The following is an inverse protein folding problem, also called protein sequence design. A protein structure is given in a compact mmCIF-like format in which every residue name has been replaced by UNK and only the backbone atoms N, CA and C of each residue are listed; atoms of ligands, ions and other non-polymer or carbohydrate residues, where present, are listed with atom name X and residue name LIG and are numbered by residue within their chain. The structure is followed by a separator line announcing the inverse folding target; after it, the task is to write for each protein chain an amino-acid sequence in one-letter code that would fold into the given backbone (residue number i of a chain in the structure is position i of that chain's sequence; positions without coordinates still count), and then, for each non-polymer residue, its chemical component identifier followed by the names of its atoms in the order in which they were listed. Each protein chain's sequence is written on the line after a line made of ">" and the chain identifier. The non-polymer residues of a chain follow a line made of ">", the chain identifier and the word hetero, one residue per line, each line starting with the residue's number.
data_IF_356460549344
#
_entry.id   IF_356460549344
#
_cell.length_a   1.000
_cell.length_b   1.000
_cell.length_c   1.000
_cell.angle_alpha   90.00
_cell.angle_beta   90.00
_cell.angle_gamma   90.00
#
_symmetry.space_group_name_H-M   'P 1'
#
loop_
_entity.id
_entity.type
_entity.pdbx_description
1 polymer ?
#
# COMPACT_ATOMS: atom_id res chain seq x y z
N UNK A 1 6.65 -1.94 40.49
CA UNK A 1 4.99 -2.98 40.46
C UNK A 1 4.55 -3.12 39.04
N UNK A 2 5.15 -4.20 38.48
CA UNK A 2 4.96 -3.93 36.98
C UNK A 2 3.47 -4.56 36.83
N UNK A 3 2.27 -4.02 36.84
CA UNK A 3 1.06 -3.83 36.26
C UNK A 3 0.68 -3.23 34.71
N UNK A 4 0.78 -4.54 33.98
CA UNK A 4 -0.08 -4.31 32.57
C UNK A 4 1.31 -4.10 31.38
N UNK A 5 2.53 -4.26 31.56
CA UNK A 5 3.48 -4.08 29.97
C UNK A 5 4.04 -5.93 29.82
N UNK A 6 3.81 -6.46 28.90
CA UNK A 6 4.13 -7.44 27.98
C UNK A 6 3.93 -8.87 28.69
N UNK A 7 2.75 -9.35 27.75
CA UNK A 7 2.04 -10.97 27.94
C UNK A 7 3.26 -12.10 28.57
N UNK A 8 4.98 -11.67 27.84
CA UNK A 8 6.01 -12.44 27.66
C UNK A 8 7.28 -11.76 28.75
N UNK A 9 7.11 -10.73 30.11
CA UNK A 9 8.07 -11.14 30.74
C UNK A 9 8.29 -12.52 31.43
N UNK A 10 9.24 -13.26 31.19
CA UNK A 10 9.49 -14.08 31.85
C UNK A 10 9.51 -14.00 32.92
N UNK A 11 8.54 -14.39 34.14
CA UNK A 11 8.64 -14.06 35.64
C UNK A 11 9.63 -15.44 36.30
N UNK A 12 10.48 -15.00 36.40
CA UNK A 12 11.96 -15.79 37.12
C UNK A 12 11.14 -17.23 38.03
N UNK A 13 11.33 -18.25 37.61
CA UNK A 13 11.25 -19.71 38.37
C UNK A 13 11.01 -19.24 39.82
N UNK A 14 11.81 -18.90 40.45
CA UNK A 14 12.04 -18.13 42.20
C UNK A 14 10.90 -17.90 42.56
N UNK A 15 10.21 -16.66 42.27
CA UNK A 15 9.47 -15.76 42.14
C UNK A 15 8.32 -16.59 42.43
N UNK A 16 7.77 -17.26 41.13
CA UNK A 16 6.50 -18.33 40.84
C UNK A 16 6.76 -19.20 42.47
N UNK A 17 7.54 -19.48 42.80
CA UNK A 17 7.76 -20.31 44.03
C UNK A 17 7.88 -19.72 45.20
N UNK A 18 8.53 -18.59 45.67
CA UNK A 18 8.07 -17.58 46.89
C UNK A 18 7.03 -17.18 46.62
N UNK A 19 6.30 -17.18 45.81
CA UNK A 19 4.73 -16.48 46.10
C UNK A 19 3.70 -17.91 46.59
N UNK A 20 4.43 -18.94 45.93
CA UNK A 20 3.01 -20.22 46.31
C UNK A 20 2.08 -20.24 45.17
N UNK A 21 2.38 -20.04 44.03
CA UNK A 21 1.77 -19.59 42.76
C UNK A 21 1.92 -20.75 42.01
N UNK A 22 0.79 -21.40 41.15
CA UNK A 22 1.09 -22.06 40.12
C UNK A 22 1.47 -21.16 38.70
N UNK A 23 2.35 -21.73 38.17
CA UNK A 23 2.86 -21.27 36.85
C UNK A 23 1.83 -20.82 36.19
N UNK A 24 0.69 -21.69 35.83
CA UNK A 24 -0.75 -21.35 34.80
C UNK A 24 -1.86 -20.38 35.98
N UNK A 25 -1.35 -19.62 36.71
CA UNK A 25 -2.39 -19.17 37.68
C UNK A 25 -2.69 -17.79 36.60
N UNK A 26 -4.25 -17.68 36.76
CA UNK A 26 -4.62 -16.51 36.53
C UNK A 26 -4.51 -15.68 37.15
N UNK A 27 -4.41 -14.17 36.59
CA UNK A 27 -4.24 -12.96 37.54
C UNK A 27 -6.03 -13.16 38.25
N UNK A 28 -7.18 -13.39 37.46
CA UNK A 28 -8.45 -13.21 38.25
C UNK A 28 -8.50 -14.55 39.33
N UNK A 29 -7.87 -15.80 39.19
CA UNK A 29 -7.74 -16.58 40.85
C UNK A 29 -7.31 -15.91 41.90
N UNK A 30 -6.42 -14.59 41.47
CA UNK A 30 -5.59 -14.08 43.24
C UNK A 30 -6.96 -12.90 42.98
N UNK A 31 -7.97 -12.93 42.62
CA UNK A 31 -8.65 -11.51 43.10
C UNK A 31 -9.49 -12.21 43.17
N UNK A 32 -10.30 -11.92 44.96
CA UNK A 32 -11.31 -12.37 45.52
C UNK A 32 -11.94 -11.04 46.31
N UNK A 33 -13.39 -11.01 45.91
CA UNK A 33 -14.28 -9.52 46.31
C UNK A 33 -13.42 -8.50 46.35
N UNK A 34 -12.80 -8.32 45.37
CA UNK A 34 -11.89 -7.08 44.97
C UNK A 34 -10.72 -7.05 46.39
N UNK A 35 -10.13 -8.21 46.42
CA UNK A 35 -9.08 -7.72 47.04
C UNK A 35 -8.32 -8.63 46.56
N UNK A 36 -6.50 -8.75 46.94
CA UNK A 36 -5.77 -9.52 46.51
C UNK A 36 -5.80 -10.79 47.54
N UNK A 37 -6.21 -12.05 46.89
CA UNK A 37 -6.03 -13.20 48.12
C UNK A 37 -4.70 -14.07 47.19
N UNK A 38 -3.39 -13.73 47.99
CA UNK A 38 -2.26 -14.20 47.80
C UNK A 38 -2.62 -15.71 48.51
N UNK A 39 -1.50 -16.40 48.10
CA UNK A 39 -1.49 -17.75 49.22
C UNK A 39 -0.31 -17.41 49.98
N UNK A 40 -0.16 -18.21 51.31
CA UNK A 40 0.80 -17.86 51.84
C UNK A 40 2.45 -18.02 51.13
N UNK A 41 2.62 -16.68 51.16
CA UNK A 41 4.16 -16.19 50.38
C UNK A 41 5.41 -17.21 51.51
N UNK A 42 6.30 -17.88 50.77
CA UNK A 42 7.23 -18.72 50.99
C UNK A 42 8.52 -18.13 51.63
N UNK A 43 8.41 -16.23 50.99
CA UNK A 43 9.54 -15.72 51.55
C UNK A 43 9.41 -14.18 52.33
N UNK A 44 9.47 -13.74 53.38
CA UNK A 44 9.67 -13.05 54.17
C UNK A 44 9.49 -11.76 53.65
N UNK A 45 10.76 -11.25 52.33
CA UNK A 45 10.29 -10.15 51.60
C UNK A 45 9.21 -9.86 50.91
N UNK A 46 8.29 -11.14 50.40
CA UNK A 46 7.24 -10.88 49.88
C UNK A 46 6.11 -11.07 50.43
N UNK A 47 6.39 -11.84 51.81
CA UNK A 47 4.91 -11.84 53.01
C UNK A 47 4.97 -10.01 53.60
N UNK A 48 6.16 -9.62 53.70
CA UNK A 48 5.75 -7.79 53.72
C UNK A 48 5.78 -6.95 52.32
N UNK A 49 6.15 -7.51 51.41
CA UNK A 49 5.48 -6.29 50.09
C UNK A 49 4.12 -6.85 50.01
N UNK A 50 3.76 -7.96 50.30
CA UNK A 50 1.90 -8.33 49.94
C UNK A 50 1.04 -7.57 50.74
N UNK A 51 1.44 -7.78 52.11
CA UNK A 51 0.87 -7.10 53.35
C UNK A 51 0.23 -5.49 53.07
N UNK A 52 1.43 -5.13 52.44
CA UNK A 52 1.57 -3.64 51.83
C UNK A 52 0.56 -2.94 50.47
N UNK A 53 0.34 -3.92 49.89
CA UNK A 53 -1.18 -3.79 49.17
C UNK A 53 -2.60 -3.63 49.74
N UNK A 54 -2.95 -2.53 49.01
CA UNK A 54 -3.84 -1.47 48.97
C UNK A 54 -4.88 -2.71 48.55
N UNK A 55 -6.19 -2.68 49.10
CA UNK A 55 -7.59 -3.02 48.44
C UNK A 55 -7.51 -2.25 47.09
N UNK A 56 -7.58 -3.16 46.08
CA UNK A 56 -8.02 -2.85 44.94
C UNK A 56 -9.59 -2.22 44.36
N UNK A 57 -9.71 -1.17 44.09
CA UNK A 57 -10.88 -0.64 43.71
C UNK A 57 -10.85 -0.58 41.70
N UNK A 58 -11.46 -2.02 41.81
CA UNK A 58 -11.87 -2.11 40.27
C UNK A 58 -13.07 -1.02 39.88
N UNK A 59 -13.36 -0.26 40.09
CA UNK A 59 -14.50 0.93 39.69
C UNK A 59 -14.13 0.79 38.03
N UNK A 60 -13.41 0.06 37.48
CA UNK A 60 -13.41 0.32 35.93
C UNK A 60 -13.51 -1.07 35.11
N UNK A 61 -14.26 -1.74 34.49
CA UNK A 61 -14.55 -3.10 33.24
C UNK A 61 -13.28 -2.91 32.50
N UNK A 62 -12.97 -3.88 32.64
CA UNK A 62 -11.78 -4.58 31.30
C UNK A 62 -12.28 -3.81 30.15
N UNK A 63 -11.26 -3.03 29.64
CA UNK A 63 -10.76 -2.36 28.26
C UNK A 63 -10.06 -3.07 27.18
N UNK A 64 -10.44 -3.12 25.96
CA UNK A 64 -9.19 -3.39 25.01
C UNK A 64 -8.21 -2.36 24.87
N UNK A 65 -7.20 -2.29 25.00
CA UNK A 65 -6.19 -1.67 24.61
C UNK A 65 -5.07 -2.10 23.33
N UNK A 66 -5.35 -0.68 22.61
CA UNK A 66 -4.13 -0.78 21.56
C UNK A 66 -2.85 -0.62 22.05
N UNK A 67 -1.74 -2.06 22.00
CA UNK A 67 -0.47 -1.88 22.55
C UNK A 67 0.35 -1.04 21.79
N UNK A 68 0.09 -1.09 20.36
CA UNK A 68 1.06 0.39 19.83
C UNK A 68 0.54 1.76 19.98
N UNK A 69 -0.71 2.34 20.92
CA UNK A 69 -1.21 3.42 21.01
C UNK A 69 -0.64 3.81 22.37
N UNK A 70 0.14 5.31 22.93
CA UNK A 70 0.82 5.70 23.93
C UNK A 70 -0.73 5.53 24.72
N UNK A 71 -2.11 6.17 24.46
CA UNK A 71 -3.34 6.06 24.83
C UNK A 71 -3.93 4.97 24.95
N UNK A 72 -3.23 3.53 24.63
CA UNK A 72 -4.35 2.49 24.26
C UNK A 72 -5.67 2.44 23.58
N UNK A 73 -5.88 3.30 22.52
CA UNK A 73 -6.94 3.65 21.80
C UNK A 73 -6.56 2.98 20.72
N UNK A 74 -7.22 2.22 19.90
CA UNK A 74 -7.37 1.94 18.52
C UNK A 74 -7.42 3.18 17.42
N UNK A 75 -6.71 2.82 16.39
CA UNK A 75 -6.90 4.05 15.35
C UNK A 75 -6.34 3.31 14.31
N UNK A 76 -7.18 3.31 12.89
CA UNK A 76 -7.00 2.75 11.86
C UNK A 76 -5.49 3.07 11.33
N UNK A 77 -5.51 4.02 11.41
CA UNK A 77 -3.95 4.74 11.03
C UNK A 77 -3.04 4.07 11.77
N UNK A 78 -2.78 3.50 12.99
CA UNK A 78 -1.81 3.01 13.69
C UNK A 78 -1.95 1.66 13.59
N UNK A 79 -3.15 0.52 13.40
CA UNK A 79 -2.85 -0.15 12.89
C UNK A 79 -2.40 -0.99 11.69
N UNK A 80 -2.84 -0.09 10.38
CA UNK A 80 -1.99 -0.09 9.25
C UNK A 80 -0.48 0.35 9.62
N UNK A 81 -0.02 1.44 10.26
CA UNK A 81 1.03 1.62 10.72
C UNK A 81 2.03 0.16 11.08
N UNK A 82 1.38 -0.35 11.81
CA UNK A 82 1.76 -1.88 12.54
C UNK A 82 1.86 -3.40 11.14
N UNK A 83 1.09 -2.84 10.39
CA UNK A 83 1.29 -4.57 9.27
C UNK A 83 1.40 -3.95 8.11
N UNK A 84 1.96 -2.56 7.74
CA UNK A 84 2.47 -1.93 6.44
C UNK A 84 3.83 -2.58 6.98
N UNK A 85 4.54 -3.09 5.98
CA UNK A 85 6.12 -2.96 5.51
C UNK A 85 6.26 -1.45 4.97
N UNK A 86 6.90 -0.75 5.48
CA UNK A 86 7.57 0.29 5.05
C UNK A 86 8.92 0.36 4.38
N UNK A 87 9.06 0.81 2.74
CA UNK A 87 9.20 1.05 2.11
C UNK A 87 9.96 2.16 1.89
N UNK A 88 10.89 2.84 1.20
CA UNK A 88 11.20 3.97 0.51
C UNK A 88 9.90 4.59 -0.12
N UNK A 89 9.71 5.81 0.13
CA UNK A 89 8.91 6.79 -0.81
C UNK A 89 9.18 6.90 -2.29
N UNK A 90 8.43 5.84 -3.03
CA UNK A 90 8.49 5.79 -4.32
C UNK A 90 8.37 7.07 -5.58
N UNK A 91 9.69 8.27 -5.80
CA UNK A 91 9.70 9.59 -6.29
C UNK A 91 8.55 10.04 -7.12
N UNK A 92 8.21 8.58 -8.16
CA UNK A 92 7.80 9.09 -9.18
C UNK A 92 5.70 8.71 -8.70
N UNK A 93 5.18 9.05 -7.51
CA UNK A 93 4.28 9.03 -6.90
C UNK A 93 3.41 10.45 -7.64
N UNK A 94 4.29 11.17 -7.59
CA UNK A 94 3.76 12.45 -7.95
C UNK A 94 3.20 12.65 -9.58
N UNK A 95 3.84 11.86 -10.19
CA UNK A 95 3.25 11.83 -11.69
C UNK A 95 1.78 10.80 -11.56
N UNK A 96 2.17 10.33 -10.84
CA UNK A 96 0.29 9.38 -10.60
C UNK A 96 -0.67 10.43 -10.27
N UNK A 97 -0.62 10.56 -9.05
CA UNK A 97 -1.28 11.42 -7.73
C UNK A 97 -1.22 12.66 -7.25
N UNK A 98 -1.86 13.61 -8.36
CA UNK A 98 -2.03 15.05 -8.51
C UNK A 98 -3.49 15.66 -8.08
N UNK A 99 -3.42 16.76 -7.94
CA UNK A 99 -4.92 17.49 -7.80
C UNK A 99 -5.83 17.66 -9.15
N UNK A 100 -5.31 17.81 -10.42
CA UNK A 100 -5.80 17.53 -11.55
C UNK A 100 -6.01 15.80 -12.28
N UNK A 101 -5.65 14.92 -11.33
CA UNK A 101 -6.22 13.67 -12.02
C UNK A 101 -6.82 13.05 -12.32
N UNK A 102 -7.31 12.63 -13.12
CA UNK A 102 -8.46 11.80 -13.43
C UNK A 102 -8.50 10.44 -12.72
N UNK A 103 -9.72 9.83 -11.79
CA UNK A 103 -9.25 8.90 -10.63
C UNK A 103 -8.92 7.67 -11.77
N UNK A 104 -9.88 7.62 -12.57
CA UNK A 104 -9.67 5.96 -13.57
C UNK A 104 -8.14 5.93 -14.22
N UNK A 105 -7.84 7.50 -14.47
CA UNK A 105 -6.66 7.33 -15.64
C UNK A 105 -5.78 6.92 -14.33
N UNK A 106 -4.99 7.73 -13.67
CA UNK A 106 -4.78 7.75 -12.52
C UNK A 106 -4.25 6.25 -11.57
N UNK A 107 -5.62 5.53 -11.20
CA UNK A 107 -5.56 4.06 -11.10
C UNK A 107 -4.75 3.12 -12.03
N UNK A 108 -4.90 2.98 -13.53
CA UNK A 108 -4.69 2.21 -14.45
C UNK A 108 -3.36 2.46 -14.57
N UNK A 109 -2.89 3.81 -14.51
CA UNK A 109 -1.16 4.90 -14.57
C UNK A 109 -0.61 3.92 -13.26
N UNK A 110 -1.16 4.39 -12.12
CA UNK A 110 -0.54 3.32 -11.26
C UNK A 110 0.00 1.77 -11.37
N UNK A 111 -0.87 1.04 -11.98
CA UNK A 111 -0.69 -0.13 -12.25
C UNK A 111 0.33 -0.30 -13.05
N UNK A 112 0.10 0.40 -14.02
CA UNK A 112 1.10 0.17 -15.10
C UNK A 112 2.41 0.98 -14.25
N UNK A 113 2.18 1.54 -13.61
CA UNK A 113 4.11 1.61 -12.77
C UNK A 113 4.20 0.91 -12.29
N UNK A 114 3.46 -0.09 -11.87
CA UNK A 114 3.99 -1.32 -10.59
C UNK A 114 3.69 -2.37 -11.71
N UNK A 115 3.92 -2.39 -13.28
CA UNK A 115 3.86 -3.15 -13.71
C UNK A 115 2.40 -4.43 -13.36
N UNK A 116 1.77 -3.85 -12.91
CA UNK A 116 0.57 -5.01 -12.50
C UNK A 116 -0.43 -5.02 -13.45
N UNK A 117 -0.05 -4.30 -14.85
CA UNK A 117 -1.10 -4.77 -15.92
C UNK A 117 -0.99 -5.84 -16.71
N UNK A 118 -2.41 -6.83 -17.30
CA UNK A 118 -2.00 -8.17 -17.59
C UNK A 118 -1.85 -7.99 -19.05
N UNK A 119 -0.04 -7.53 -19.20
CA UNK A 119 0.04 -8.00 -20.72
C UNK A 119 0.46 -9.08 -21.02
N UNK A 120 0.45 -9.47 -22.07
CA UNK A 120 1.11 -10.78 -22.85
C UNK A 120 2.19 -11.51 -22.12
N UNK A 121 3.27 -10.59 -21.99
CA UNK A 121 4.68 -11.03 -21.31
C UNK A 121 4.39 -11.61 -20.13
N UNK A 122 3.25 -10.68 -19.28
CA UNK A 122 2.79 -10.88 -17.77
C UNK A 122 2.10 -12.78 -17.56
N UNK A 123 0.86 -12.55 -18.83
CA UNK A 123 0.45 -13.43 -18.91
C UNK A 123 1.58 -14.68 -18.90
N UNK A 124 2.02 -14.62 -20.14
CA UNK A 124 3.11 -15.44 -20.25
C UNK A 124 3.95 -16.30 -18.80
N UNK A 125 4.29 -15.43 -18.37
CA UNK A 125 5.13 -15.61 -17.24
C UNK A 125 4.19 -16.29 -15.82
N UNK A 126 2.77 -16.20 -15.28
CA UNK A 126 2.41 -17.36 -15.33
C UNK A 126 1.93 -18.23 -15.75
N UNK A 127 2.49 -18.85 -16.64
CA UNK A 127 2.17 -19.67 -17.41
C UNK A 127 1.02 -19.76 -18.66
N UNK A 128 0.07 -18.91 -18.39
CA UNK A 128 -0.69 -18.78 -19.15
C UNK A 128 -0.88 -18.99 -21.13
N UNK A 129 -0.91 -19.80 -21.94
CA UNK A 129 -0.12 -19.97 -23.46
C UNK A 129 -0.99 -18.57 -24.14
N UNK A 130 -0.47 -17.66 -24.92
CA UNK A 130 -1.19 -17.12 -25.21
C UNK A 130 -0.26 -16.27 -26.53
N UNK A 131 -1.09 -16.19 -27.17
CA UNK A 131 -0.24 -15.24 -28.61
C UNK A 131 0.36 -13.94 -27.97
N UNK A 132 1.65 -13.76 -27.68
CA UNK A 132 2.79 -13.32 -27.40
C UNK A 132 2.85 -11.65 -28.00
N UNK A 133 2.45 -11.43 -29.16
CA UNK A 133 2.43 -10.50 -30.31
C UNK A 133 1.55 -9.33 -29.86
N UNK A 134 2.16 -8.29 -29.72
CA UNK A 134 1.12 -6.83 -29.36
C UNK A 134 -0.10 -6.95 -30.07
N UNK A 135 -1.42 -7.01 -29.64
CA UNK A 135 -2.42 -6.63 -30.66
C UNK A 135 -2.95 -5.58 -31.17
N UNK A 136 -1.83 -4.38 -30.98
CA UNK A 136 -2.15 -3.22 -31.48
C UNK A 136 -1.10 -3.20 -32.81
N UNK A 137 -0.24 -3.56 -33.08
CA UNK A 137 1.03 -3.43 -33.86
C UNK A 137 1.34 -5.05 -34.25
N UNK A 138 0.83 -6.12 -34.10
CA UNK A 138 1.21 -7.46 -34.86
C UNK A 138 2.16 -7.53 -35.21
N UNK A 139 3.55 -6.54 -34.28
CA UNK A 139 4.64 -6.84 -35.29
C UNK A 139 5.74 -7.16 -33.66
N UNK A 140 5.85 -7.03 -32.49
CA UNK A 140 6.37 -7.23 -31.60
C UNK A 140 5.39 -7.64 -30.39
N UNK A 141 6.77 -8.48 -29.15
CA UNK A 141 6.09 -8.87 -28.32
C UNK A 141 4.99 -8.05 -27.23
N UNK A 142 4.15 -8.18 -26.83
CA UNK A 142 3.81 -7.11 -25.69
C UNK A 142 3.93 -7.23 -24.21
N UNK A 143 5.38 -6.46 -23.95
CA UNK A 143 5.27 -5.36 -22.52
C UNK A 143 4.74 -4.39 -22.17
N UNK A 144 5.46 -4.09 -20.94
CA UNK A 144 4.55 -2.37 -20.85
C UNK A 144 5.34 -1.74 -21.63
N UNK A 145 6.62 -1.06 -21.90
CA UNK A 145 7.19 -0.41 -22.22
C UNK A 145 6.88 -0.37 -23.94
N UNK A 146 6.61 -1.34 -24.62
CA UNK A 146 6.31 -1.67 -25.96
C UNK A 146 4.79 -1.20 -26.06
N UNK A 147 3.84 -1.73 -25.26
CA UNK A 147 1.96 -1.79 -25.77
C UNK A 147 1.94 0.20 -25.32
N UNK A 148 3.05 0.79 -24.26
CA UNK A 148 2.95 2.10 -23.91
C UNK A 148 3.80 3.15 -25.02
N UNK A 149 4.41 2.83 -25.11
CA UNK A 149 5.24 3.98 -26.12
C UNK A 149 6.23 3.20 -27.28
N UNK A 150 6.55 1.85 -27.60
CA UNK A 150 7.31 1.67 -28.52
C UNK A 150 6.57 1.23 -29.51
N UNK A 151 5.03 0.92 -29.30
CA UNK A 151 4.44 -0.05 -30.67
C UNK A 151 3.74 1.35 -31.33
N UNK A 152 4.05 0.82 -32.75
CA UNK A 152 3.81 1.67 -34.04
C UNK A 152 3.01 2.78 -33.55
N UNK A 153 1.35 2.11 -33.59
CA UNK A 153 -0.04 2.75 -33.44
C UNK A 153 0.23 3.58 -31.40
N UNK A 154 0.71 3.22 -30.67
CA UNK A 154 0.93 4.28 -29.79
C UNK A 154 1.79 4.94 -29.37
N UNK A 155 3.31 5.16 -30.17
CA UNK A 155 3.82 6.60 -31.07
C UNK A 155 2.94 7.31 -31.57
N UNK A 156 2.01 6.81 -32.52
CA UNK A 156 1.52 7.49 -33.37
C UNK A 156 0.62 8.60 -32.60
N UNK A 157 -0.38 7.74 -31.35
CA UNK A 157 -1.30 8.30 -30.58
C UNK A 157 -0.69 9.37 -29.96
N UNK A 158 1.01 8.95 -29.11
CA UNK A 158 1.33 9.51 -28.00
C UNK A 158 2.10 10.85 -28.93
N UNK A 159 2.31 10.97 -29.44
CA UNK A 159 2.70 12.00 -30.62
C UNK A 159 1.61 13.31 -30.55
N UNK A 160 -0.07 12.35 -31.06
CA UNK A 160 -1.31 13.43 -31.12
C UNK A 160 -1.33 14.24 -29.86
N UNK A 161 -0.82 13.22 -28.97
CA UNK A 161 -0.87 13.82 -27.03
C UNK A 161 -0.05 14.63 -27.27
N UNK A 162 1.16 14.91 -27.20
CA UNK A 162 2.78 15.63 -27.14
C UNK A 162 2.22 16.88 -27.64
N UNK A 163 1.91 16.86 -28.69
CA UNK A 163 1.23 18.12 -29.68
C UNK A 163 -0.04 18.94 -29.22
N UNK A 164 -1.19 18.47 -28.26
CA UNK A 164 -2.05 18.61 -27.87
C UNK A 164 -1.32 19.53 -26.38
N UNK A 165 -0.22 18.74 -26.02
CA UNK A 165 0.08 19.21 -24.54
C UNK A 165 1.17 20.43 -24.70
N UNK A 166 1.46 20.83 -25.94
CA UNK A 166 2.58 21.45 -26.36
C UNK A 166 4.26 21.11 -26.05
N UNK A 167 3.80 19.53 -25.73
CA UNK A 167 5.22 18.96 -25.09
C UNK A 167 5.74 18.24 -26.41
N UNK A 168 6.03 18.42 -27.54
CA UNK A 168 6.54 17.90 -28.70
C UNK A 168 8.11 17.31 -28.15
N UNK A 169 8.98 17.42 -27.12
CA UNK A 169 10.08 17.10 -26.81
C UNK A 169 10.40 15.88 -25.90
N UNK A 170 8.99 15.35 -25.64
CA UNK A 170 8.91 14.20 -24.41
C UNK A 170 9.34 12.84 -25.22
N UNK A 171 10.38 12.51 -24.73
CA UNK A 171 10.77 11.24 -24.90
C UNK A 171 9.55 9.78 -25.44
N UNK A 172 10.20 9.08 -26.63
CA UNK A 172 9.09 7.80 -26.48
C UNK A 172 9.82 6.43 -25.51
N UNK A 173 10.46 6.84 -24.87
CA UNK A 173 10.92 5.74 -24.00
C UNK A 173 10.58 5.47 -22.57
N UNK A 174 9.91 4.76 -21.65
CA UNK A 174 9.78 4.88 -20.48
C UNK A 174 10.09 5.12 -19.43
N UNK A 175 11.60 4.61 -19.04
CA UNK A 175 12.41 5.21 -18.08
C UNK A 175 12.98 6.96 -18.01
N UNK A 176 13.11 7.29 -19.45
CA UNK A 176 13.38 8.52 -19.69
C UNK A 176 11.96 9.22 -19.22
N UNK A 177 11.01 8.81 -19.23
CA UNK A 177 9.98 9.90 -19.23
C UNK A 177 9.21 10.17 -17.87
N UNK A 178 9.96 8.82 -17.60
CA UNK A 178 9.55 8.65 -15.64
C UNK A 178 10.93 9.55 -15.06
N UNK A 179 11.52 9.28 -15.58
CA UNK A 179 12.92 9.89 -15.22
C UNK A 179 12.98 11.58 -15.33
N UNK A 180 12.32 11.97 -16.43
CA UNK A 180 12.11 13.13 -16.05
C UNK A 180 10.75 14.13 -15.68
N UNK A 181 9.57 12.98 -15.68
CA UNK A 181 8.64 13.81 -14.54
C UNK A 181 8.92 13.77 -13.11
N UNK A 182 9.68 13.05 -12.75
CA UNK A 182 10.63 12.87 -11.33
C UNK A 182 11.14 14.12 -11.18
N UNK A 183 11.94 15.15 -12.27
CA UNK A 183 12.58 16.35 -12.21
C UNK A 183 11.81 17.10 -12.22
N UNK A 184 10.65 17.56 -13.48
CA UNK A 184 10.70 18.64 -14.01
C UNK A 184 8.80 18.57 -13.61
N UNK A 185 7.91 17.71 -13.48
CA UNK A 185 6.80 17.49 -13.57
C UNK A 185 6.38 17.28 -11.82
N UNK A 186 6.84 18.95 -11.32
CA UNK A 186 6.83 19.43 -10.01
C UNK A 186 5.76 20.24 -9.82
N UNK A 187 5.40 20.75 -9.23
CA UNK A 187 4.18 21.94 -8.24
C UNK A 187 3.04 21.59 -9.15
N UNK A 188 2.00 22.78 -9.22
CA UNK A 188 0.86 23.47 -9.38
C UNK A 188 1.29 24.45 -10.88
N UNK A 189 1.68 24.38 -11.73
CA UNK A 189 2.47 24.65 -12.64
C UNK A 189 1.74 24.21 -13.95
N UNK A 190 0.97 24.89 -14.88
CA UNK A 190 0.07 24.18 -16.25
C UNK A 190 0.95 22.94 -16.97
N UNK A 191 2.07 23.62 -17.60
CA UNK A 191 3.12 22.53 -18.02
C UNK A 191 3.40 21.28 -17.08
N UNK A 192 3.23 21.25 -15.87
CA UNK A 192 3.32 20.06 -15.68
C UNK A 192 2.31 19.48 -15.20
N UNK A 193 1.05 20.28 -15.18
CA UNK A 193 -0.38 19.29 -14.99
C UNK A 193 -0.65 18.74 -16.67
N UNK A 194 -0.21 19.56 -17.84
CA UNK A 194 -0.31 19.03 -18.92
C UNK A 194 0.23 17.82 -19.15
N UNK A 195 1.23 17.49 -18.89
CA UNK A 195 2.41 16.17 -18.89
C UNK A 195 1.84 15.21 -18.47
N UNK A 196 1.79 15.51 -17.16
CA UNK A 196 1.16 14.44 -16.05
C UNK A 196 -0.23 13.56 -16.36
N UNK A 197 -1.12 14.72 -16.99
CA UNK A 197 -2.47 14.53 -17.76
C UNK A 197 -1.89 13.61 -19.18
N UNK A 198 -1.78 14.46 -19.61
CA UNK A 198 -1.08 14.03 -21.14
C UNK A 198 -0.14 11.96 -21.05
N UNK A 199 0.70 12.42 -20.16
CA UNK A 199 1.24 10.64 -19.54
C UNK A 199 -0.26 9.23 -19.17
N UNK A 200 -1.14 10.05 -18.02
CA UNK A 200 -2.11 9.35 -17.62
C UNK A 200 -3.29 9.05 -18.64
N UNK A 201 -3.48 9.65 -19.70
CA UNK A 201 -4.59 10.14 -20.72
C UNK A 201 -3.66 8.84 -21.74
N UNK A 202 -2.47 8.94 -22.15
CA UNK A 202 -1.95 7.72 -23.12
C UNK A 202 -2.24 6.58 -22.66
N UNK A 203 -1.87 6.16 -21.46
CA UNK A 203 -1.61 5.30 -20.54
C UNK A 203 -2.94 4.53 -20.44
N UNK A 204 -4.12 4.88 -20.43
CA UNK A 204 -5.47 4.62 -19.74
C UNK A 204 -5.96 4.50 -21.23
N UNK A 205 -5.98 5.57 -22.44
CA UNK A 205 -6.42 5.09 -23.92
C UNK A 205 -6.02 3.91 -24.40
N UNK A 206 -4.49 3.34 -24.55
CA UNK A 206 -3.82 2.95 -24.60
C UNK A 206 -4.31 1.18 -24.20
N UNK A 207 -4.58 1.44 -22.98
CA UNK A 207 -4.70 0.09 -22.21
C UNK A 207 -6.58 -0.12 -22.71
N UNK A 208 -7.28 0.84 -22.45
CA UNK A 208 -8.73 0.85 -23.21
C UNK A 208 -8.87 -0.15 -24.50
N UNK A 209 -8.26 0.60 -25.53
CA UNK A 209 -8.00 -0.12 -26.59
C UNK A 209 -7.78 -1.17 -26.86
N UNK A 210 -6.50 -1.83 -26.22
CA UNK A 210 -6.09 -3.27 -26.14
C UNK A 210 -7.20 -3.98 -25.94
N UNK A 211 -7.78 -3.48 -24.48
CA UNK A 211 -9.02 -4.62 -24.03
C UNK A 211 -10.17 -4.47 -24.76
N UNK A 212 -10.31 -2.85 -25.84
CA UNK A 212 -11.75 -3.60 -26.39
C UNK A 212 -11.38 -4.45 -28.03
N UNK A 213 -10.06 -4.70 -28.49
CA UNK A 213 -10.02 -5.38 -28.80
C UNK A 213 -9.76 -6.86 -28.81
N UNK A 214 -9.10 -6.85 -27.37
CA UNK A 214 -9.57 -8.33 -26.84
C UNK A 214 -10.51 -8.88 -26.46
N UNK A 215 -11.82 -7.81 -26.07
CA UNK A 215 -12.79 -8.70 -25.61
C UNK A 215 -13.98 -8.76 -26.96
N UNK A 216 -14.32 -7.36 -27.39
CA UNK A 216 -15.47 -7.16 -27.86
C UNK A 216 -14.71 -6.82 -29.56
N UNK A 217 -13.16 -7.11 -29.90
CA UNK A 217 -12.79 -7.30 -31.36
C UNK A 217 -12.72 -5.67 -31.88
N UNK A 218 -13.14 -4.74 -31.18
CA UNK A 218 -13.00 -3.58 -32.11
C UNK A 218 -11.89 -2.75 -31.60
N UNK A 219 -11.55 -1.78 -33.13
CA UNK A 219 -10.61 -0.74 -33.06
C UNK A 219 -10.92 0.72 -33.61
N UNK A 220 -10.58 1.34 -32.61
CA UNK A 220 -10.41 2.62 -33.27
C UNK A 220 -9.31 3.12 -33.31
N UNK A 221 -9.45 3.76 -34.29
CA UNK A 221 -7.69 5.05 -34.83
C UNK A 221 -7.36 5.39 -33.78
N UNK A 222 -6.12 6.37 -33.70
CA UNK A 222 -5.87 7.38 -33.34
C UNK A 222 -6.39 8.80 -32.92
N UNK A 223 -7.19 9.14 -34.10
CA UNK A 223 -8.34 10.06 -34.51
C UNK A 223 -8.59 10.40 -33.77
N UNK A 224 -10.08 8.98 -33.69
CA UNK A 224 -11.34 8.30 -33.28
C UNK A 224 -11.12 8.68 -31.75
N UNK A 225 -9.55 8.37 -30.93
CA UNK A 225 -9.38 7.99 -29.60
C UNK A 225 -9.67 9.57 -29.22
N UNK A 226 -8.56 10.78 -29.72
CA UNK A 226 -8.04 11.80 -29.55
C UNK A 226 -9.11 12.53 -29.52
N UNK A 227 -10.51 12.45 -30.59
CA UNK A 227 -11.86 13.27 -30.37
C UNK A 227 -12.39 12.89 -29.19
N UNK A 228 -12.60 11.64 -28.80
CA UNK A 228 -13.34 11.47 -27.51
C UNK A 228 -12.92 12.12 -25.81
N UNK A 229 -11.67 13.02 -26.15
CA UNK A 229 -10.43 13.36 -25.27
C UNK A 229 -11.19 14.61 -25.10
N UNK A 230 -10.87 15.71 -26.38
CA UNK A 230 -10.69 17.17 -27.04
C UNK A 230 -12.81 17.24 -26.36
#
# INVERSE_FOLDING_TARGET
>A
MIIGTKRDQKVGQKLVYDAAISVNAKLSSMIHHKAWNWGHARSDDLVTTLSRLPMIDFDEFDKAVWISSKLGSFSLANAWDQIRLRSSALNWWRIVWFAKAIPRYAFITWLAMRERLSTKERLASWGISCDMLCVLCRASIQYRDHLFFKCSFSQRFWRKIKSLCCQEDLDDEWENLISLGEKHWKGKNLSADCCRLGFSVVIYHIWAQRNAILQQGTARTEEQIVGIIK
#
